data_IF_001974361460
#
_entry.id   IF_001974361460
#
_cell.length_a   1.000
_cell.length_b   1.000
_cell.length_c   1.000
_cell.angle_alpha   90.00
_cell.angle_beta   90.00
_cell.angle_gamma   90.00
#
_symmetry.space_group_name_H-M   'P 1'
#
loop_
_entity.id
_entity.type
_entity.pdbx_description
1 polymer ?
#
# COMPACT_ATOMS: atom_id res chain seq x y z
N UNK A 1 -32.58 23.66 4.97
CA UNK A 1 -31.52 22.80 4.33
C UNK A 1 -30.13 23.58 5.02
N UNK A 2 -29.10 22.76 5.63
CA UNK A 2 -28.13 23.37 5.92
C UNK A 2 -26.89 23.62 4.96
N UNK A 3 -26.39 24.64 5.29
CA UNK A 3 -25.35 25.01 3.68
C UNK A 3 -24.07 24.46 3.99
N UNK A 4 -24.27 22.88 4.52
CA UNK A 4 -23.00 22.06 4.38
C UNK A 4 -22.14 22.64 3.16
N UNK A 5 -21.25 22.67 3.36
CA UNK A 5 -20.03 22.43 2.02
C UNK A 5 -18.65 21.57 2.36
N UNK A 6 -18.16 21.30 1.43
CA UNK A 6 -17.35 20.39 1.58
C UNK A 6 -15.87 19.95 2.06
N UNK A 7 -15.62 21.65 2.29
CA UNK A 7 -14.59 21.68 3.39
C UNK A 7 -14.84 22.16 5.06
N UNK A 8 -16.33 22.13 5.07
CA UNK A 8 -17.14 21.56 6.59
C UNK A 8 -16.87 20.31 6.90
N UNK A 9 -17.00 19.23 5.80
CA UNK A 9 -16.72 18.21 6.53
C UNK A 9 -15.16 17.56 5.76
N UNK A 10 -14.27 18.21 5.38
CA UNK A 10 -12.91 17.81 4.75
C UNK A 10 -12.03 18.54 5.67
N UNK A 11 -12.21 17.89 7.46
CA UNK A 11 -11.43 18.41 7.99
C UNK A 11 -9.99 17.35 8.45
N UNK A 12 -8.96 17.62 8.96
CA UNK A 12 -7.98 16.92 9.09
C UNK A 12 -8.32 15.88 10.03
N UNK A 13 -9.38 15.85 11.00
CA UNK A 13 -9.61 14.69 11.87
C UNK A 13 -10.69 14.16 11.22
N UNK A 14 -11.16 14.04 10.06
CA UNK A 14 -12.45 13.69 9.14
C UNK A 14 -10.89 12.50 8.24
N UNK A 15 -9.70 12.99 7.54
CA UNK A 15 -8.87 12.46 6.83
C UNK A 15 -8.72 11.54 7.85
N UNK A 16 -8.08 11.78 9.48
CA UNK A 16 -7.84 10.93 10.14
C UNK A 16 -8.56 9.91 10.25
N UNK A 17 -9.80 10.21 10.42
CA UNK A 17 -10.80 8.90 10.59
C UNK A 17 -11.15 8.37 9.55
N UNK A 18 -10.87 9.01 8.12
CA UNK A 18 -10.81 7.64 7.02
C UNK A 18 -9.83 6.82 7.09
N UNK A 19 -8.32 7.65 7.32
CA UNK A 19 -7.16 6.58 7.51
C UNK A 19 -7.21 5.66 8.68
N UNK A 20 -8.08 5.35 9.66
CA UNK A 20 -7.97 4.97 11.03
C UNK A 20 -8.95 3.76 10.19
N UNK A 21 -9.93 3.90 9.85
CA UNK A 21 -10.88 2.79 9.03
C UNK A 21 -10.34 1.82 8.38
N UNK A 22 -9.70 2.88 7.28
CA UNK A 22 -8.84 1.96 6.12
C UNK A 22 -7.66 0.73 6.75
N UNK A 23 -7.31 1.70 7.71
CA UNK A 23 -5.71 0.50 8.35
C UNK A 23 -6.58 -0.48 8.98
N UNK A 24 -7.65 -0.48 9.77
CA UNK A 24 -8.28 -1.28 10.66
C UNK A 24 -8.59 -2.50 9.68
N UNK A 25 -9.18 -2.13 8.48
CA UNK A 25 -10.07 -2.97 7.39
C UNK A 25 -8.51 -3.59 6.38
N UNK A 26 -7.52 -3.11 6.76
CA UNK A 26 -5.78 -3.34 5.84
C UNK A 26 -6.51 -2.91 4.29
N UNK A 27 -7.26 -2.30 4.04
CA UNK A 27 -7.46 -1.47 2.71
C UNK A 27 -6.56 -1.81 1.73
N UNK A 28 -6.96 -1.17 0.19
CA UNK A 28 -5.50 -0.91 -0.56
C UNK A 28 -4.79 -0.21 -0.46
N UNK A 29 -3.45 -0.56 -1.00
CA UNK A 29 -2.47 0.32 -0.67
C UNK A 29 -2.35 1.57 -1.92
N UNK A 30 -3.26 1.54 -2.46
CA UNK A 30 -3.75 2.85 -3.56
C UNK A 30 -3.89 3.58 -2.69
N UNK A 31 -4.95 3.97 -1.66
CA UNK A 31 -5.44 4.68 -0.78
C UNK A 31 -4.36 5.90 0.10
N UNK A 32 -2.98 4.83 0.58
CA UNK A 32 -1.98 6.16 0.62
C UNK A 32 -1.64 6.92 -0.32
N UNK A 33 -2.45 6.42 -1.96
CA UNK A 33 -2.09 7.96 -2.86
C UNK A 33 -3.35 9.03 -2.75
N UNK A 34 -4.62 8.06 -2.76
CA UNK A 34 -5.58 9.23 -3.20
C UNK A 34 -6.16 10.01 -1.99
N UNK A 35 -5.69 9.13 -0.96
CA UNK A 35 -6.11 10.50 0.26
C UNK A 35 -5.21 11.63 0.11
N UNK A 36 -4.41 11.23 0.22
CA UNK A 36 -3.64 13.04 0.20
C UNK A 36 -3.61 13.44 -0.90
N UNK A 37 -3.65 12.83 -2.53
CA UNK A 37 -4.26 13.90 -3.45
C UNK A 37 -5.28 14.56 -3.01
N UNK A 38 -6.45 14.01 -2.57
CA UNK A 38 -7.54 14.93 -2.33
C UNK A 38 -7.25 15.95 -1.19
N UNK A 39 -6.39 15.33 0.17
CA UNK A 39 -6.33 16.57 0.84
C UNK A 39 -5.63 17.76 0.72
N UNK A 40 -4.50 17.52 -0.47
CA UNK A 40 -3.92 18.58 -1.09
C UNK A 40 -4.61 19.45 -1.60
N UNK A 41 -5.97 19.22 -2.04
CA UNK A 41 -7.23 19.94 -2.50
C UNK A 41 -8.02 20.68 -1.33
N UNK A 42 -7.51 20.77 -0.22
CA UNK A 42 -8.29 21.12 1.20
C UNK A 42 -6.99 22.51 2.51
N UNK A 43 -7.54 24.19 1.95
CA UNK A 43 -6.79 24.51 2.58
C UNK A 43 -6.48 24.14 3.98
N UNK A 44 -5.28 24.05 4.30
CA UNK A 44 -5.37 23.88 6.27
C UNK A 44 -5.26 22.32 6.65
N UNK A 45 -5.31 21.12 5.74
CA UNK A 45 -5.24 19.91 5.90
C UNK A 45 -3.68 19.19 5.36
N UNK A 46 -2.74 18.61 6.27
CA UNK A 46 -1.59 17.97 6.00
C UNK A 46 -1.73 16.55 6.17
N UNK A 47 -1.65 15.73 4.81
CA UNK A 47 -1.64 14.27 5.18
C UNK A 47 -1.21 13.92 3.94
N UNK A 48 0.05 13.15 4.64
CA UNK A 48 1.28 12.82 4.10
C UNK A 48 1.44 11.26 4.92
N UNK A 49 2.96 10.45 4.01
CA UNK A 49 2.87 9.36 4.39
C UNK A 49 3.18 9.25 5.89
N UNK A 50 3.61 9.83 6.92
CA UNK A 50 4.44 10.05 8.37
C UNK A 50 2.90 9.49 8.82
N UNK A 51 1.69 10.44 8.50
CA UNK A 51 0.47 9.99 9.35
C UNK A 51 0.15 9.06 8.82
N UNK A 52 0.37 8.14 7.80
CA UNK A 52 -0.28 6.47 7.46
C UNK A 52 0.54 6.05 8.63
N UNK A 53 1.65 5.97 8.38
CA UNK A 53 3.18 5.05 9.31
C UNK A 53 2.49 5.55 10.33
N UNK A 54 2.60 6.81 11.33
CA UNK A 54 1.85 6.82 12.82
C UNK A 54 0.70 6.26 12.86
N UNK A 55 -0.18 6.35 12.47
CA UNK A 55 -1.61 5.53 12.47
C UNK A 55 -1.59 4.30 12.30
N UNK A 56 -1.16 3.82 11.52
CA UNK A 56 -0.97 2.45 11.76
C UNK A 56 -0.49 1.47 12.81
N UNK A 57 0.77 2.46 13.56
CA UNK A 57 1.03 1.96 14.54
C UNK A 57 0.07 1.91 15.69
N UNK A 58 -0.92 2.76 15.75
CA UNK A 58 -1.83 3.06 16.61
C UNK A 58 -3.22 2.26 16.69
N UNK A 59 -3.50 2.37 15.26
CA UNK A 59 -4.91 1.41 14.73
C UNK A 59 -4.52 0.00 14.75
N UNK A 60 -5.27 -0.86 15.64
CA UNK A 60 -5.41 -2.59 15.60
C UNK A 60 -6.40 -2.61 13.97
N UNK A 61 -5.84 -4.38 13.67
CA UNK A 61 -6.33 -4.58 12.31
C UNK A 61 -7.56 -5.38 12.81
N UNK A 62 -8.77 -5.28 12.63
CA UNK A 62 -9.34 -5.76 13.16
C UNK A 62 -10.76 -6.59 12.39
N UNK A 63 -10.39 -6.36 10.89
CA UNK A 63 -11.44 -6.72 9.76
C UNK A 63 -10.32 -7.57 8.82
N UNK A 64 -10.69 -8.90 8.85
CA UNK A 64 -9.75 -9.63 7.71
C UNK A 64 -10.42 -9.68 6.17
N UNK A 65 -10.28 -9.16 5.46
CA UNK A 65 -10.82 -9.20 4.03
C UNK A 65 -9.89 -9.83 2.85
N UNK A 66 -10.52 -10.48 1.91
CA UNK A 66 -10.18 -11.01 1.23
C UNK A 66 -8.88 -10.03 0.37
N UNK A 67 -7.86 -9.82 0.11
CA UNK A 67 -6.62 -11.31 0.00
C UNK A 67 -5.97 -11.42 1.51
N UNK A 68 -6.24 -10.54 2.48
CA UNK A 68 -5.80 -10.78 3.58
C UNK A 68 -5.85 -11.83 4.73
N UNK A 69 -7.18 -11.71 4.47
CA UNK A 69 -8.10 -13.29 4.95
C UNK A 69 -9.64 -14.19 4.37
N UNK A 70 -10.65 -14.57 5.15
CA UNK A 70 -11.17 -15.53 4.41
C UNK A 70 -12.30 -14.60 4.17
N UNK A 71 -13.04 -13.59 5.00
CA UNK A 71 -13.95 -13.07 4.77
C UNK A 71 -13.94 -11.86 3.68
N UNK A 72 -15.46 -11.67 2.45
CA UNK A 72 -15.68 -10.86 1.77
C UNK A 72 -16.27 -9.70 2.45
N UNK A 73 -16.16 -8.48 1.37
CA UNK A 73 -17.10 -7.52 1.41
C UNK A 73 -18.48 -7.67 1.91
N UNK A 74 -19.00 -8.72 1.24
CA UNK A 74 -20.31 -8.91 1.70
C UNK A 74 -20.58 -9.58 3.44
N UNK A 75 -19.67 -10.05 3.36
CA UNK A 75 -19.55 -10.67 5.01
C UNK A 75 -19.40 -9.87 5.86
N UNK A 76 -18.64 -8.23 5.31
CA UNK A 76 -18.49 -7.20 6.45
C UNK A 76 -19.84 -6.64 6.39
N UNK A 77 -20.53 -6.44 5.23
CA UNK A 77 -21.77 -5.91 5.04
C UNK A 77 -22.66 -6.68 6.35
N UNK A 78 -23.15 -7.91 6.27
CA UNK A 78 -23.63 -8.82 6.84
C UNK A 78 -23.54 -8.37 8.56
N UNK A 79 -22.29 -7.96 8.60
CA UNK A 79 -22.07 -7.90 9.93
C UNK A 79 -22.39 -6.09 10.54
N UNK A 80 -23.03 -5.83 9.68
CA UNK A 80 -23.49 -4.49 10.06
C UNK A 80 -22.48 -3.20 8.90
N UNK A 81 -21.87 -3.52 8.82
CA UNK A 81 -21.11 -3.09 7.30
C UNK A 81 -19.97 -1.93 8.04
N UNK A 82 -19.28 -0.88 6.96
CA UNK A 82 -18.43 0.13 7.54
C UNK A 82 -18.98 0.91 9.02
N UNK A 83 -20.37 1.37 9.22
CA UNK A 83 -20.82 2.09 10.63
C UNK A 83 -20.44 0.98 11.41
N UNK A 84 -20.47 -0.57 11.49
CA UNK A 84 -20.47 -1.43 12.32
C UNK A 84 -19.00 -1.14 12.93
N UNK A 85 -18.21 -1.47 11.77
CA UNK A 85 -16.56 -0.83 11.98
C UNK A 85 -16.01 0.01 12.54
N UNK A 86 -17.26 1.01 12.20
CA UNK A 86 -16.60 2.74 13.10
C UNK A 86 -17.04 2.56 14.00
N UNK A 87 -18.16 2.33 14.55
CA UNK A 87 -19.04 1.94 16.12
C UNK A 87 -18.28 0.89 16.97
N UNK A 88 -17.40 0.07 16.38
CA UNK A 88 -16.60 -0.61 17.25
C UNK A 88 -15.00 -0.22 17.76
N UNK A 89 -14.90 1.02 16.62
CA UNK A 89 -13.87 1.77 16.67
C UNK A 89 -13.94 3.26 17.35
N UNK A 90 -15.14 3.60 17.98
CA UNK A 90 -15.84 4.69 18.43
C UNK A 90 -14.95 5.49 19.48
N UNK A 91 -14.04 4.74 20.15
CA UNK A 91 -13.30 5.18 21.17
C UNK A 91 -12.18 5.44 20.63
N UNK A 92 -11.35 5.39 19.61
CA UNK A 92 -10.45 6.08 18.98
C UNK A 92 -10.56 7.03 17.61
N UNK A 93 -11.59 7.10 17.23
CA UNK A 93 -12.21 8.26 16.15
C UNK A 93 -12.63 9.77 16.55
N UNK A 94 -12.37 10.74 16.11
CA UNK A 94 -12.63 11.89 16.29
C UNK A 94 -14.55 12.04 15.98
N UNK A 95 -15.11 11.82 16.82
CA UNK A 95 -16.69 11.82 16.45
C UNK A 95 -17.34 12.79 16.68
N UNK A 96 -16.67 14.34 16.58
CA UNK A 96 -17.69 15.30 16.71
C UNK A 96 -17.62 15.70 15.07
N UNK A 97 -16.56 15.11 14.19
CA UNK A 97 -16.53 15.22 12.39
C UNK A 97 -18.16 15.62 12.17
N UNK A 98 -18.03 16.38 11.27
CA UNK A 98 -20.01 17.06 10.88
C UNK A 98 -19.37 15.96 9.60
N UNK A 99 -20.49 15.69 8.73
CA UNK A 99 -20.64 14.32 7.86
C UNK A 99 -21.37 14.69 6.79
N UNK A 100 -21.77 14.20 5.62
CA UNK A 100 -22.62 14.45 4.61
C UNK A 100 -24.22 14.10 4.86
N UNK A 101 -24.39 13.83 6.11
CA UNK A 101 -25.98 13.41 6.34
C UNK A 101 -26.35 14.74 7.47
N UNK A 102 -25.33 15.95 7.68
CA UNK A 102 -25.95 16.99 8.44
C UNK A 102 -25.70 16.49 9.80
N UNK A 103 -25.19 15.26 9.93
CA UNK A 103 -25.03 14.97 11.32
C UNK A 103 -23.75 14.42 12.09
N UNK A 104 -23.42 14.45 13.31
CA UNK A 104 -21.60 14.54 13.77
C UNK A 104 -21.38 12.61 13.34
N UNK A 105 -20.42 11.93 13.28
CA UNK A 105 -19.98 10.94 13.32
C UNK A 105 -20.43 10.18 14.60
N UNK A 106 -20.53 11.08 15.90
CA UNK A 106 -21.14 10.17 17.02
C UNK A 106 -23.27 9.72 16.89
N UNK A 107 -23.56 10.71 16.71
CA UNK A 107 -25.05 10.95 16.25
C UNK A 107 -25.07 9.91 15.14
N UNK A 108 -24.68 9.80 14.12
CA UNK A 108 -24.70 8.80 13.43
C UNK A 108 -24.01 7.30 13.75
N UNK A 109 -23.70 6.87 14.54
CA UNK A 109 -23.00 5.86 15.62
C UNK A 109 -24.02 5.55 16.63
N UNK A 110 -24.32 6.23 17.36
CA UNK A 110 -25.69 6.07 17.80
C UNK A 110 -27.32 5.34 17.08
N UNK A 111 -26.97 5.37 16.01
CA UNK A 111 -27.74 4.38 15.26
C UNK A 111 -27.69 2.69 15.11
N UNK A 112 -26.05 3.15 15.22
CA UNK A 112 -25.68 1.11 14.86
C UNK A 112 -25.54 0.37 15.85
N UNK A 113 -26.99 -0.50 15.58
CA UNK A 113 -27.05 -1.40 16.76
C UNK A 113 -26.82 -2.83 17.09
N UNK A 114 -26.14 -3.66 15.65
CA UNK A 114 -25.44 -5.09 15.96
C UNK A 114 -23.73 -4.56 14.79
N UNK A 115 -23.14 -5.24 16.05
CA UNK A 115 -21.73 -5.59 15.35
C UNK A 115 -21.67 -7.34 15.33
N UNK A 116 -21.51 -7.52 14.23
CA UNK A 116 -21.47 -9.41 13.87
C UNK A 116 -19.46 -9.38 14.56
N UNK A 117 -19.88 -9.68 15.51
CA UNK A 117 -18.12 -9.98 15.99
C UNK A 117 -17.37 -11.16 14.98
N UNK A 118 -17.82 -12.11 14.67
CA UNK A 118 -17.43 -13.15 13.83
C UNK A 118 -16.40 -13.01 12.50
N UNK A 119 -17.13 -11.52 12.26
CA UNK A 119 -16.14 -10.95 11.28
C UNK A 119 -15.86 -9.85 11.98
N UNK A 120 -15.76 -8.48 12.67
CA UNK A 120 -15.25 -7.73 13.07
C UNK A 120 -15.26 -7.83 14.55
N UNK A 121 -13.96 -7.96 14.22
CA UNK A 121 -13.24 -8.36 15.35
C UNK A 121 -12.97 -7.20 16.57
N UNK A 122 -12.93 -7.03 17.97
CA UNK A 122 -12.91 -5.91 19.19
C UNK A 122 -11.52 -5.48 18.93
N UNK A 123 -11.25 -4.19 19.36
CA UNK A 123 -10.18 -3.29 19.62
C UNK A 123 -9.56 -3.97 20.78
N UNK A 124 -9.77 -5.08 21.93
CA UNK A 124 -9.49 -5.71 22.72
C UNK A 124 -8.79 -7.05 22.30
N UNK A 125 -9.15 -7.90 21.38
CA UNK A 125 -9.26 -8.84 20.95
C UNK A 125 -8.92 -8.71 19.26
N UNK A 126 -8.19 -7.97 18.58
CA UNK A 126 -7.74 -8.00 17.29
C UNK A 126 -6.83 -8.86 16.73
N UNK A 127 -7.33 -8.69 15.20
CA UNK A 127 -6.12 -9.82 14.58
C UNK A 127 -4.84 -9.43 14.94
N UNK A 128 -4.32 -8.20 14.76
CA UNK A 128 -3.23 -8.03 14.53
C UNK A 128 -3.15 -6.44 15.96
N UNK A 129 -2.72 -6.02 16.02
CA UNK A 129 -2.19 -4.90 17.05
C UNK A 129 -1.91 -3.35 16.52
N UNK A 130 -1.46 -4.11 15.60
CA UNK A 130 -1.23 -2.47 14.35
C UNK A 130 -1.89 -3.11 13.63
N UNK A 131 -1.98 -2.02 12.15
CA UNK A 131 -2.98 -2.14 11.11
C UNK A 131 -2.80 -2.79 10.24
N UNK A 132 -3.61 -3.05 9.23
CA UNK A 132 -3.21 -3.88 8.11
C UNK A 132 -2.42 -3.56 6.95
N UNK A 133 -1.61 -2.30 6.97
CA UNK A 133 -1.07 -1.32 5.89
C UNK A 133 0.12 -0.88 6.64
N UNK A 134 1.53 -1.35 6.25
CA UNK A 134 2.61 -0.73 7.28
C UNK A 134 3.09 0.04 6.20
N UNK A 135 4.20 1.29 6.12
CA UNK A 135 4.98 1.81 5.49
C UNK A 135 6.48 1.99 6.49
N UNK A 136 7.28 1.10 4.78
CA UNK A 136 8.64 0.54 5.35
C UNK A 136 9.57 1.79 4.53
N UNK A 137 11.15 2.39 5.48
CA UNK A 137 11.70 2.84 5.31
C UNK A 137 13.06 1.95 5.26
N UNK A 138 14.35 2.82 4.07
CA UNK A 138 15.14 1.94 4.14
C UNK A 138 15.94 2.81 3.05
N UNK A 139 17.59 2.45 2.87
CA UNK A 139 18.36 2.84 1.65
C UNK A 139 17.80 2.92 -0.13
N UNK A 140 16.56 1.53 0.07
CA UNK A 140 16.02 1.43 -1.08
C UNK A 140 14.95 2.48 -0.98
N UNK A 141 14.04 2.84 -0.20
CA UNK A 141 12.91 3.38 -0.04
C UNK A 141 13.16 4.75 0.96
N UNK A 142 14.16 5.75 1.20
CA UNK A 142 14.52 6.91 1.99
C UNK A 142 13.17 7.78 2.28
N UNK A 143 12.12 7.69 1.24
CA UNK A 143 10.67 8.41 1.43
C UNK A 143 9.49 7.50 1.62
N UNK A 144 10.17 6.14 2.17
CA UNK A 144 8.74 5.14 2.43
C UNK A 144 8.70 4.83 1.29
N UNK A 145 7.75 3.44 1.26
CA UNK A 145 7.02 2.25 0.65
C UNK A 145 5.99 1.53 1.46
N UNK A 146 5.51 1.45 0.69
CA UNK A 146 3.78 0.81 1.40
C UNK A 146 3.80 -0.54 1.23
N UNK A 147 3.05 -1.63 2.15
CA UNK A 147 2.95 -3.28 1.92
C UNK A 147 1.59 -3.33 2.59
N UNK A 148 0.90 -4.09 2.35
CA UNK A 148 -0.87 -4.27 2.89
C UNK A 148 -0.08 -5.70 3.76
N UNK A 149 0.57 -5.36 5.31
CA UNK A 149 0.75 -6.45 5.60
C UNK A 149 0.11 -7.72 6.17
N UNK A 150 -1.66 -7.36 6.25
CA UNK A 150 -2.32 -7.74 6.70
C UNK A 150 -2.46 -9.36 5.63
N UNK A 151 -1.79 -9.24 4.36
CA UNK A 151 -1.79 -9.95 3.61
C UNK A 151 -0.60 -10.63 2.82
N UNK A 152 -0.19 -10.79 3.99
CA UNK A 152 1.54 -11.05 4.16
C UNK A 152 1.27 -12.40 5.06
N UNK A 153 1.77 -13.64 4.45
CA UNK A 153 2.60 -14.88 5.60
C UNK A 153 3.00 -14.20 6.59
N UNK A 154 3.14 -15.21 7.92
CA UNK A 154 4.03 -14.45 8.51
C UNK A 154 5.40 -14.95 8.88
N UNK A 155 6.15 -16.20 7.93
CA UNK A 155 6.89 -16.56 7.53
C UNK A 155 7.86 -15.49 6.33
N UNK A 156 6.84 -14.56 5.77
CA UNK A 156 7.66 -13.87 4.90
C UNK A 156 7.40 -12.16 5.52
N UNK A 157 6.92 -11.92 6.90
CA UNK A 157 7.34 -10.86 7.08
C UNK A 157 8.50 -10.84 7.62
N UNK A 158 9.51 -11.68 7.54
CA UNK A 158 11.23 -11.23 7.34
C UNK A 158 11.43 -11.98 6.52
N UNK A 159 12.40 -11.76 5.45
CA UNK A 159 12.82 -11.94 4.08
C UNK A 159 13.72 -11.45 3.48
N UNK A 160 15.05 -11.89 3.12
CA UNK A 160 16.16 -11.73 2.34
C UNK A 160 16.37 -12.26 1.26
N UNK A 161 16.44 -12.25 -0.29
CA UNK A 161 16.63 -12.75 -1.24
C UNK A 161 17.50 -12.10 -2.24
N UNK A 162 17.94 -12.66 -2.96
CA UNK A 162 18.61 -12.44 -4.46
C UNK A 162 17.68 -11.57 -5.62
N UNK A 163 18.03 -10.16 -5.75
CA UNK A 163 17.23 -9.52 -6.95
C UNK A 163 17.33 -10.32 -8.09
N UNK A 164 16.02 -9.92 -8.87
CA UNK A 164 15.66 -10.09 -9.93
C UNK A 164 14.88 -9.25 -10.92
N UNK A 165 15.72 -8.31 -11.10
CA UNK A 165 15.42 -6.96 -11.89
C UNK A 165 15.11 -6.86 -13.26
N UNK A 166 13.47 -6.03 -13.03
CA UNK A 166 12.97 -5.93 -14.93
C UNK A 166 12.89 -4.25 -14.72
N UNK A 167 12.87 -3.63 -15.83
CA UNK A 167 12.59 -2.56 -15.90
C UNK A 167 11.07 -2.19 -16.77
N UNK A 168 10.21 -3.34 -16.58
CA UNK A 168 8.83 -2.88 -17.06
C UNK A 168 7.90 -4.60 -16.57
N UNK A 169 6.69 -3.87 -16.35
CA UNK A 169 5.46 -5.26 -15.88
C UNK A 169 6.14 -6.48 -16.49
N UNK A 170 5.71 -6.06 -18.45
CA UNK A 170 5.91 -7.06 -19.47
C UNK A 170 7.48 -7.40 -19.30
N UNK A 171 8.25 -7.20 -19.09
CA UNK A 171 9.76 -8.08 -18.87
C UNK A 171 9.42 -9.13 -17.48
N UNK A 172 8.95 -8.69 -16.49
CA UNK A 172 8.61 -9.17 -15.08
C UNK A 172 7.71 -10.48 -15.60
N UNK A 173 6.74 -10.06 -16.32
CA UNK A 173 6.02 -11.30 -16.31
C UNK A 173 6.16 -12.82 -17.34
N UNK A 174 6.96 -11.86 -18.24
CA UNK A 174 7.90 -12.99 -19.21
C UNK A 174 8.89 -13.89 -18.80
N UNK A 175 9.14 -13.50 -17.84
CA UNK A 175 10.26 -13.89 -16.91
C UNK A 175 9.40 -15.41 -16.15
N UNK A 176 8.62 -14.28 -15.21
CA UNK A 176 7.84 -15.72 -14.50
C UNK A 176 7.30 -16.79 -15.50
N UNK A 177 6.60 -16.40 -16.57
CA UNK A 177 6.46 -17.56 -17.74
C UNK A 177 7.37 -18.64 -17.99
N UNK A 178 8.79 -17.97 -18.17
CA UNK A 178 9.74 -18.79 -18.64
C UNK A 178 10.95 -19.69 -17.66
N UNK A 179 9.75 -19.22 -16.12
CA UNK A 179 9.96 -20.11 -15.14
C UNK A 179 11.97 -19.64 -14.83
N UNK A 180 12.10 -18.51 -14.63
CA UNK A 180 13.61 -17.59 -14.06
C UNK A 180 12.97 -17.19 -12.95
N UNK A 181 12.30 -17.18 -12.14
CA UNK A 181 11.89 -16.80 -10.78
C UNK A 181 11.55 -17.86 -10.20
N UNK A 182 12.39 -18.01 -8.85
CA UNK A 182 12.58 -18.44 -8.17
C UNK A 182 12.25 -18.76 -6.70
N UNK A 183 11.14 -19.59 -5.55
CA UNK A 183 11.65 -19.30 -4.15
C UNK A 183 12.37 -18.41 -3.51
N UNK A 184 12.46 -17.66 -2.66
CA UNK A 184 13.15 -16.77 -2.42
C UNK A 184 14.12 -15.44 -2.57
N UNK A 185 13.40 -15.60 -4.59
CA UNK A 185 13.70 -14.28 -5.09
C UNK A 185 13.10 -13.22 -4.53
N UNK A 186 13.45 -11.78 -4.10
CA UNK A 186 12.89 -10.71 -4.46
C UNK A 186 12.96 -9.91 -6.33
N UNK A 187 11.79 -10.19 -6.57
CA UNK A 187 11.19 -9.79 -7.88
C UNK A 187 11.68 -7.33 -7.92
N UNK A 188 12.21 -7.05 -8.66
CA UNK A 188 12.38 -5.72 -8.31
C UNK A 188 11.49 -5.48 -9.93
N UNK A 189 10.78 -4.50 -10.09
CA UNK A 189 9.91 -3.70 -11.28
C UNK A 189 10.14 -2.41 -10.83
N UNK A 190 11.22 -1.95 -11.70
CA UNK A 190 11.35 -0.46 -11.79
C UNK A 190 10.79 0.66 -12.94
N UNK A 191 10.33 1.81 -12.64
CA UNK A 191 10.16 2.71 -13.98
C UNK A 191 8.86 2.63 -14.37
N UNK A 192 8.27 2.05 -13.18
CA UNK A 192 6.41 2.19 -13.08
C UNK A 192 5.98 3.14 -12.19
N UNK A 193 7.05 3.76 -11.64
CA UNK A 193 6.43 4.84 -10.94
C UNK A 193 5.21 6.13 -11.90
N UNK A 194 5.50 7.62 -10.82
CA UNK A 194 4.53 8.42 -11.61
C UNK A 194 5.35 9.00 -13.28
N UNK A 195 6.28 9.35 -12.96
CA UNK A 195 7.46 9.65 -14.29
C UNK A 195 7.54 8.53 -14.73
N UNK A 196 8.02 7.12 -14.48
CA UNK A 196 8.60 6.05 -15.49
C UNK A 196 7.69 5.34 -15.99
N UNK A 197 6.88 5.25 -15.72
CA UNK A 197 5.17 4.51 -15.73
C UNK A 197 4.03 5.36 -16.05
N UNK A 198 3.46 6.00 -17.23
CA UNK A 198 2.32 6.60 -17.28
C UNK A 198 1.12 6.19 -16.50
N UNK A 199 1.25 7.54 -15.57
CA UNK A 199 0.12 7.07 -14.75
C UNK A 199 0.18 6.50 -13.39
N UNK A 200 1.30 5.73 -13.21
CA UNK A 200 1.45 4.75 -12.51
C UNK A 200 1.09 3.61 -12.46
N UNK A 201 1.70 2.90 -13.23
CA UNK A 201 0.74 1.61 -13.00
C UNK A 201 0.32 0.54 -11.96
N UNK A 202 -1.23 0.43 -12.12
CA UNK A 202 -1.32 -0.93 -11.12
C UNK A 202 -1.06 -2.42 -11.84
N UNK A 203 -0.05 -2.86 -11.15
CA UNK A 203 0.20 -4.34 -11.03
C UNK A 203 -0.38 -5.21 -10.73
N UNK A 204 -1.02 -6.02 -11.66
CA UNK A 204 -1.64 -6.77 -11.55
C UNK A 204 -1.08 -8.39 -11.90
N UNK A 205 -0.54 -8.57 -13.17
CA UNK A 205 -0.02 -9.76 -13.92
C UNK A 205 1.18 -10.27 -13.15
N UNK A 206 1.82 -9.74 -12.78
CA UNK A 206 3.00 -10.38 -11.85
C UNK A 206 2.09 -11.35 -10.27
N UNK A 207 1.59 -10.40 -9.96
CA UNK A 207 1.47 -10.91 -8.67
C UNK A 207 0.68 -11.87 -9.29
N UNK A 208 -0.63 -12.15 -10.11
CA UNK A 208 -1.04 -13.30 -10.72
C UNK A 208 -0.02 -14.53 -11.02
N UNK A 209 0.71 -14.46 -12.04
CA UNK A 209 1.66 -15.41 -12.37
C UNK A 209 2.48 -15.74 -11.41
N UNK A 210 2.67 -15.08 -10.02
CA UNK A 210 3.87 -15.78 -9.17
C UNK A 210 2.68 -16.42 -8.71
N UNK A 211 1.47 -16.33 -8.14
CA UNK A 211 0.19 -17.30 -7.21
C UNK A 211 0.12 -18.29 -8.60
N UNK A 212 0.04 -18.13 -9.64
CA UNK A 212 -0.25 -19.02 -10.53
C UNK A 212 0.81 -20.05 -10.89
N UNK A 213 1.89 -20.06 -10.49
CA UNK A 213 3.14 -20.85 -10.86
C UNK A 213 3.35 -21.56 -9.02
N UNK A 214 2.56 -21.09 -7.98
CA UNK A 214 2.97 -21.89 -6.54
C UNK A 214 4.22 -21.00 -5.84
N UNK A 215 5.18 -19.95 -6.25
CA UNK A 215 5.84 -19.20 -6.17
C UNK A 215 5.63 -18.71 -4.50
N UNK A 216 5.42 -19.45 -3.66
CA UNK A 216 4.71 -18.60 -1.93
C UNK A 216 6.00 -17.72 -1.19
N UNK A 217 7.10 -18.13 -1.65
CA UNK A 217 8.34 -17.47 -1.20
C UNK A 217 8.66 -15.88 -1.88
N UNK A 218 8.39 -15.84 -2.72
CA UNK A 218 8.90 -14.39 -3.78
C UNK A 218 8.16 -12.96 -3.04
N UNK A 219 9.68 -12.39 -3.04
CA UNK A 219 8.47 -11.32 -2.64
C UNK A 219 8.60 -10.19 -4.02
N UNK A 220 8.20 -8.93 -4.20
CA UNK A 220 8.06 -7.88 -5.25
C UNK A 220 8.61 -6.96 -4.37
N UNK A 221 8.64 -5.82 -5.32
CA UNK A 221 9.32 -4.35 -4.91
C UNK A 221 9.17 -3.58 -6.26
N UNK A 222 8.29 -2.92 -6.09
CA UNK A 222 8.66 -1.71 -6.75
C UNK A 222 8.22 -0.30 -6.62
N UNK A 223 8.75 1.07 -7.55
CA UNK A 223 8.33 2.13 -7.77
C UNK A 223 6.99 2.49 -7.79
N UNK A 224 6.06 1.69 -9.11
CA UNK A 224 4.67 1.28 -9.21
C UNK A 224 3.82 1.18 -7.99
N UNK A 225 2.63 0.32 -8.32
CA UNK A 225 1.57 0.40 -7.19
C UNK A 225 1.32 -1.63 -7.97
N UNK A 226 0.78 -2.13 -6.98
CA UNK A 226 0.35 -3.74 -6.93
C UNK A 226 -1.56 -3.40 -6.60
N UNK A 227 -2.32 -4.24 -7.12
CA UNK A 227 -3.72 -4.08 -7.41
C UNK A 227 -4.21 -4.54 -5.93
N UNK A 228 -5.11 -4.03 -5.07
CA UNK A 228 -5.75 -4.55 -4.41
C UNK A 228 -5.59 -5.80 -3.63
N UNK A 229 -6.01 -6.64 -4.82
CA UNK A 229 -6.12 -7.90 -5.00
C UNK A 229 -4.55 -8.49 -4.78
N UNK A 230 -3.52 -8.11 -4.56
CA UNK A 230 -2.68 -8.88 -4.41
C UNK A 230 -2.19 -9.85 -3.04
N UNK A 231 -1.68 -10.75 -2.99
CA UNK A 231 -1.26 -11.50 -2.06
C UNK A 231 0.40 -11.30 -2.01
N UNK A 232 0.85 -11.77 -0.56
CA UNK A 232 2.21 -11.77 -0.55
C UNK A 232 3.23 -10.58 -0.08
N UNK A 233 4.35 -10.51 0.04
CA UNK A 233 5.10 -9.63 0.15
C UNK A 233 5.11 -8.58 -1.20
N UNK A 234 3.65 -8.19 -1.20
CA UNK A 234 4.07 -7.01 -2.38
C UNK A 234 4.22 -5.48 -1.81
N UNK A 235 5.40 -4.89 -2.16
CA UNK A 235 6.02 -3.30 -2.15
C UNK A 235 5.70 -2.43 -2.92
N UNK A 236 4.73 -1.44 -2.94
CA UNK A 236 4.85 -0.26 -3.90
C UNK A 236 5.27 0.51 -3.22
N UNK A 237 4.95 1.45 -4.13
CA UNK A 237 5.39 3.40 -4.20
C UNK A 237 6.25 3.69 -3.67
N UNK A 238 7.82 2.68 -3.96
CA UNK A 238 9.11 2.81 -3.20
C UNK A 238 9.25 4.27 -3.68
N UNK A 239 9.57 5.10 -3.08
CA UNK A 239 10.01 6.67 -3.19
C UNK A 239 11.76 6.90 -2.80
N UNK A 240 12.23 7.69 -3.67
CA UNK A 240 11.52 8.19 -4.91
C UNK A 240 12.25 7.22 -5.84
N UNK A 241 11.67 7.12 -6.82
CA UNK A 241 11.32 5.61 -7.94
C UNK A 241 12.12 6.51 -9.18
N UNK A 242 12.44 5.46 -9.45
CA UNK A 242 13.62 5.12 -10.34
C UNK A 242 14.13 6.00 -11.27
N UNK A 243 12.84 6.86 -12.07
CA UNK A 243 12.72 7.63 -13.28
C UNK A 243 13.30 9.19 -12.51
N UNK A 244 13.57 9.22 -11.56
CA UNK A 244 14.11 10.31 -10.82
C UNK A 244 15.43 10.08 -10.11
N UNK A 245 16.14 9.17 -10.18
CA UNK A 245 17.04 9.01 -9.74
C UNK A 245 17.20 7.87 -8.36
N UNK A 246 16.13 7.19 -8.00
CA UNK A 246 16.06 6.65 -6.63
C UNK A 246 16.56 5.50 -6.47
N UNK A 247 16.46 5.18 -5.56
CA UNK A 247 17.78 3.90 -5.40
C UNK A 247 17.63 2.78 -6.04
N UNK A 248 16.50 2.30 -5.83
CA UNK A 248 15.75 1.42 -6.55
C UNK A 248 16.01 0.79 -8.17
N UNK A 249 16.68 2.54 -8.54
CA UNK A 249 17.06 2.67 -9.95
C UNK A 249 18.62 1.60 -9.80
N UNK A 250 19.44 1.71 -8.82
CA UNK A 250 20.53 1.10 -8.43
C UNK A 250 20.91 -0.29 -8.66
N UNK A 251 19.78 -0.98 -8.29
CA UNK A 251 19.43 -2.17 -7.99
C UNK A 251 20.03 -3.22 -8.72
N UNK A 252 20.98 -4.06 -9.15
CA UNK A 252 21.09 -4.94 -9.98
C UNK A 252 20.75 -6.62 -9.59
N UNK A 253 20.82 -7.51 -11.26
CA UNK A 253 20.55 -8.72 -10.67
C UNK A 253 21.81 -9.64 -9.76
N UNK A 254 21.12 -10.29 -8.90
CA UNK A 254 21.91 -10.99 -7.96
C UNK A 254 22.53 -10.22 -6.75
N UNK A 255 21.80 -8.94 -6.29
CA UNK A 255 21.69 -8.13 -5.41
C UNK A 255 21.08 -8.59 -3.88
N UNK A 256 21.26 -8.57 -2.69
CA UNK A 256 20.49 -9.18 -1.99
C UNK A 256 19.67 -7.90 -1.48
N UNK A 257 18.73 -7.83 -1.07
CA UNK A 257 17.74 -6.88 -0.64
C UNK A 257 17.23 -8.08 0.26
N UNK A 258 17.03 -7.33 1.56
CA UNK A 258 16.45 -7.28 3.07
C UNK A 258 15.46 -6.44 3.75
N UNK A 259 13.67 -7.43 3.97
CA UNK A 259 12.08 -7.08 4.00
C UNK A 259 12.14 -7.51 5.44
N UNK A 260 11.99 -6.29 6.50
CA UNK A 260 11.56 -6.64 7.81
C UNK A 260 10.66 -5.90 7.95
N UNK A 261 8.95 -6.53 8.09
CA UNK A 261 8.14 -5.62 7.82
C UNK A 261 7.93 -5.42 9.49
N UNK A 262 7.84 -5.95 10.33
CA UNK A 262 8.04 -5.66 11.96
C UNK A 262 8.88 -4.71 12.42
N UNK A 263 10.02 -4.44 11.98
CA UNK A 263 10.55 -3.36 12.25
C UNK A 263 10.71 -2.11 11.08
N UNK A 264 9.48 -2.22 10.17
CA UNK A 264 9.59 -1.43 9.05
C UNK A 264 10.31 -1.06 8.46
N UNK A 265 11.63 -1.61 7.73
CA UNK A 265 12.76 -1.88 7.03
C UNK A 265 12.67 -2.10 5.59
N UNK A 266 13.44 -1.73 5.12
CA UNK A 266 13.96 -2.69 3.59
C UNK A 266 14.82 -2.04 3.20
N UNK A 267 16.04 -2.75 2.81
CA UNK A 267 17.55 -2.75 2.54
C UNK A 267 18.16 -3.10 1.32
N UNK A 268 18.86 -2.26 0.51
CA UNK A 268 19.81 -3.16 -0.19
C UNK A 268 20.85 -3.58 0.44
N UNK A 269 21.78 -4.28 0.75
CA UNK A 269 22.62 -4.47 1.29
C UNK A 269 24.18 -4.47 0.88
N UNK A 270 23.78 -2.61 0.45
CA UNK A 270 25.24 -2.13 -0.06
C UNK A 270 25.15 -1.19 0.35
N UNK A 271 26.13 -0.41 0.81
CA UNK A 271 26.82 0.84 1.11
C UNK A 271 26.41 2.10 -0.09
N UNK A 272 25.70 3.31 0.99
CA UNK A 272 25.04 4.11 0.31
C UNK A 272 26.39 4.63 -0.67
N UNK A 273 27.63 4.65 -0.83
CA UNK A 273 28.41 4.90 -1.41
C UNK A 273 28.32 4.32 -3.10
N UNK A 274 28.54 2.49 -2.84
CA UNK A 274 27.57 1.81 -3.70
C UNK A 274 26.65 2.13 -4.50
N UNK A 275 25.47 2.39 -3.93
CA UNK A 275 24.50 2.90 -4.53
C UNK A 275 24.44 4.01 -5.52
N UNK A 276 25.20 5.36 -4.73
CA UNK A 276 25.29 6.26 -5.83
C UNK A 276 26.21 6.32 -6.83
N UNK A 277 26.99 5.20 -6.86
CA UNK A 277 28.42 5.25 -7.63
C UNK A 277 27.19 4.50 -8.84
N UNK A 278 26.27 3.75 -8.81
CA UNK A 278 25.26 2.83 -9.74
C UNK A 278 24.54 3.98 -10.11
N UNK A 279 23.95 4.96 -9.24
CA UNK A 279 23.21 5.80 -9.89
C UNK A 279 23.39 7.24 -11.22
N UNK A 280 25.55 6.54 -10.61
CA UNK A 280 25.82 8.14 -11.43
C UNK A 280 25.38 8.66 -12.21
N UNK A 281 25.24 9.39 -13.50
CA UNK A 281 23.99 9.88 -14.59
C UNK A 281 24.13 9.35 -15.57
N UNK A 282 24.45 8.30 -16.12
CA UNK A 282 24.51 7.60 -17.49
C UNK A 282 23.68 6.68 -17.42
N UNK A 283 22.67 6.13 -16.46
CA UNK A 283 21.87 4.71 -16.79
C UNK A 283 20.47 5.26 -16.40
N UNK A 284 20.01 6.57 -16.81
CA UNK A 284 18.30 6.16 -17.46
C UNK A 284 18.04 5.30 -18.90
N UNK A 285 17.89 4.05 -18.71
CA UNK A 285 17.10 3.67 -19.80
C UNK A 285 16.40 4.76 -20.64
N UNK A 286 16.20 5.09 -21.73
CA UNK A 286 15.14 5.94 -22.58
C UNK A 286 13.76 5.19 -21.84
N UNK A 287 12.60 5.93 -21.77
CA UNK A 287 11.35 5.60 -21.50
C UNK A 287 10.84 5.36 -23.05
N UNK A 288 11.07 4.32 -23.61
CA UNK A 288 10.46 3.57 -24.21
C UNK A 288 8.79 3.46 -24.64
N UNK A 289 8.09 4.69 -25.60
CA UNK A 289 7.04 4.61 -25.40
C UNK A 289 5.96 3.42 -26.28
N UNK A 290 5.39 2.38 -24.58
CA UNK A 290 5.11 1.11 -25.36
C UNK A 290 3.06 1.82 -26.26
N UNK A 291 2.80 0.68 -27.03
CA UNK A 291 1.39 1.42 -27.81
C UNK A 291 0.90 1.78 -27.06
N UNK A 292 0.52 1.39 -25.81
CA UNK A 292 -0.73 2.11 -24.72
C UNK A 292 -0.13 3.34 -24.65
N UNK A 293 1.04 3.75 -24.48
CA UNK A 293 1.15 4.99 -23.71
C UNK A 293 0.93 6.21 -25.33
N UNK A 294 1.04 5.65 -25.89
CA UNK A 294 1.00 6.81 -27.57
C UNK A 294 -0.88 7.67 -27.48
N UNK A 295 -1.38 6.61 -27.30
CA UNK A 295 -2.69 6.43 -26.94
C UNK A 295 -3.20 7.74 -25.95
N UNK A 296 -2.72 8.21 -24.47
CA UNK A 296 -2.88 8.81 -23.91
C UNK A 296 -2.40 10.05 -24.07
N UNK A 297 -1.31 10.53 -25.05
CA UNK A 297 -0.34 11.59 -25.03
C UNK A 297 -1.20 12.41 -26.48
N UNK A 298 -2.34 11.83 -26.85
CA UNK A 298 -3.02 11.99 -28.09
C UNK A 298 -3.99 13.38 -27.66
N UNK A 299 -4.37 12.98 -26.55
CA UNK A 299 -5.98 13.66 -25.95
C UNK A 299 -5.50 15.04 -25.14
#
# INVERSE_FOLDING_TARGET
ENDIKPSDILTQEAFENAIKVYLALGGSTNTTLHIPAIANEVDGVDVTIDLFDKLSHEVPYICSIRPGGNNRMIDVENAGGIPAVMKNMESILNTDCITCTSNSVKENLEKVSDIGYNVIHTLDDPIRTEGGIAVLYGNVAPNGCVIKQGAVNEDMLVHSGPCKVFNSEEECVLAIENDEIIDGDVVVIRYEGPKGGPGMREMLNPTAAIMGRELFHVALITDGRFSGGSRGPCIGHISPEAAEGGPIGAIENGDIVSINVKERTIKLELTDDEIKERLSPNIAPPITPTPANIGMLAK
#
